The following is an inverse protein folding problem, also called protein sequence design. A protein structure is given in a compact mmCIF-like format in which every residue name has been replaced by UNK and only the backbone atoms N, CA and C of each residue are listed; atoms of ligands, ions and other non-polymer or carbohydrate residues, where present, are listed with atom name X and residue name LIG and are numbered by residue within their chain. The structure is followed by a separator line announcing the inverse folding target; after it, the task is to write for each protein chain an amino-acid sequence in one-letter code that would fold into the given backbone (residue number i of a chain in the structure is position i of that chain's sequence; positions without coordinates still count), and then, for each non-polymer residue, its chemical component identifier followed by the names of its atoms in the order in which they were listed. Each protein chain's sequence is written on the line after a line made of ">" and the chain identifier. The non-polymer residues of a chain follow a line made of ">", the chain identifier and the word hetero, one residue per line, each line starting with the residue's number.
data_IF_900470580950
#
_entry.id   IF_900470580950
#
_cell.length_a   1.000
_cell.length_b   1.000
_cell.length_c   1.000
_cell.angle_alpha   90.00
_cell.angle_beta   90.00
_cell.angle_gamma   90.00
#
_symmetry.space_group_name_H-M   'P 1'
#
loop_
_entity.id
_entity.type
_entity.pdbx_description
1 polymer ?
#
# COMPACT_ATOMS: atom_id res chain seq x y z
N UNK A 1 -7.59 9.99 -2.93
CA UNK A 1 -8.54 9.19 -1.30
C UNK A 1 -9.16 10.55 -0.66
N UNK A 2 -8.75 11.56 -0.20
CA UNK A 2 -9.10 13.07 0.28
C UNK A 2 -10.59 13.41 -0.62
N UNK A 3 -10.83 12.83 -1.57
CA UNK A 3 -11.87 13.03 -2.73
C UNK A 3 -13.09 12.37 -2.08
N UNK A 4 -13.32 11.31 -1.41
CA UNK A 4 -14.33 10.70 -0.53
C UNK A 4 -15.08 11.37 0.17
N UNK A 5 -14.32 12.27 1.50
CA UNK A 5 -14.60 12.57 2.21
C UNK A 5 -15.17 14.44 1.84
N UNK A 6 -14.51 14.36 1.26
CA UNK A 6 -15.38 15.98 0.57
C UNK A 6 -16.11 15.67 -0.35
N UNK A 7 -16.58 14.49 -1.26
CA UNK A 7 -17.75 14.78 -1.53
C UNK A 7 -19.03 14.15 -0.76
N UNK A 8 -18.72 13.15 1.05
CA UNK A 8 -19.37 13.16 1.43
C UNK A 8 -19.69 14.20 2.45
N UNK A 9 -18.97 15.33 2.56
CA UNK A 9 -19.27 17.02 3.01
C UNK A 9 -20.05 17.72 2.39
N UNK A 10 -19.42 17.51 0.79
CA UNK A 10 -20.63 17.76 -0.18
C UNK A 10 -22.10 17.75 -0.09
N UNK A 11 -22.46 16.28 -0.09
CA UNK A 11 -23.48 15.56 0.18
C UNK A 11 -24.64 16.07 1.40
N UNK A 12 -23.74 15.91 2.57
CA UNK A 12 -24.56 16.65 3.70
C UNK A 12 -24.61 18.14 3.51
N UNK A 13 -23.75 18.96 2.79
CA UNK A 13 -24.23 20.57 2.84
C UNK A 13 -25.45 20.34 1.92
N UNK A 14 -25.70 19.76 0.83
CA UNK A 14 -26.67 19.86 0.16
C UNK A 14 -27.99 19.35 1.10
N UNK A 15 -28.24 18.11 1.51
CA UNK A 15 -29.26 18.24 2.16
C UNK A 15 -29.57 18.90 3.77
N UNK A 16 -28.44 19.74 4.07
CA UNK A 16 -28.64 21.02 5.05
C UNK A 16 -29.44 22.14 3.95
N UNK A 17 -28.84 22.33 2.65
CA UNK A 17 -29.76 23.62 1.72
C UNK A 17 -31.19 23.12 1.48
N UNK A 18 -31.13 21.85 1.26
CA UNK A 18 -32.78 21.36 1.32
C UNK A 18 -33.39 20.98 2.21
N UNK A 19 -32.81 20.95 3.26
CA UNK A 19 -33.90 21.32 4.37
C UNK A 19 -34.44 22.71 4.72
N UNK A 20 -33.49 23.82 4.63
CA UNK A 20 -33.65 25.29 4.30
C UNK A 20 -34.92 25.60 4.10
N UNK A 21 -34.72 24.91 2.11
CA UNK A 21 -35.80 25.32 1.07
C UNK A 21 -37.10 24.90 1.97
N UNK A 22 -37.35 23.89 2.32
CA UNK A 22 -37.99 23.19 2.99
C UNK A 22 -38.90 23.32 4.31
N UNK A 23 -38.06 24.28 4.94
CA UNK A 23 -38.86 25.42 6.11
C UNK A 23 -40.35 26.31 5.86
N UNK A 24 -40.43 26.19 4.34
CA UNK A 24 -41.52 26.95 3.65
C UNK A 24 -42.77 25.70 3.91
N UNK A 25 -42.51 24.84 3.86
CA UNK A 25 -43.35 23.77 3.33
C UNK A 25 -44.13 22.79 4.50
N UNK A 26 -44.10 22.54 5.30
CA UNK A 26 -44.67 21.95 6.78
C UNK A 26 -44.48 20.83 6.51
N UNK A 27 -43.97 20.24 5.62
CA UNK A 27 -44.36 18.60 5.67
C UNK A 27 -43.40 17.67 6.68
N UNK A 28 -43.64 17.21 7.60
CA UNK A 28 -43.03 16.90 8.82
C UNK A 28 -42.85 15.28 8.20
N UNK A 29 -42.54 14.93 6.76
CA UNK A 29 -42.47 13.44 6.77
C UNK A 29 -41.21 13.72 5.93
N UNK A 30 -41.16 14.94 5.18
CA UNK A 30 -40.31 14.85 4.03
C UNK A 30 -38.94 15.69 5.50
N UNK A 31 -39.35 16.46 6.09
CA UNK A 31 -38.48 16.53 7.03
C UNK A 31 -37.37 15.65 8.01
N UNK A 32 -38.18 14.21 8.22
CA UNK A 32 -37.82 13.54 9.18
C UNK A 32 -36.81 12.61 7.86
N UNK A 33 -37.91 12.59 6.40
CA UNK A 33 -36.45 11.84 5.85
C UNK A 33 -35.24 12.81 5.11
N UNK A 34 -35.05 13.53 5.29
CA UNK A 34 -33.75 14.83 5.39
C UNK A 34 -33.25 15.11 6.47
N UNK A 35 -33.51 14.27 7.91
CA UNK A 35 -32.98 14.22 9.05
C UNK A 35 -32.27 12.72 8.69
N UNK A 36 -32.90 11.81 9.03
CA UNK A 36 -32.30 10.59 8.36
C UNK A 36 -31.37 10.51 7.48
N UNK A 37 -31.67 10.68 6.49
CA UNK A 37 -29.89 11.16 5.45
C UNK A 37 -28.93 12.11 5.44
N UNK A 38 -29.11 13.15 6.55
CA UNK A 38 -28.23 14.09 7.29
C UNK A 38 -27.50 12.83 7.81
N UNK A 39 -28.04 11.81 8.88
CA UNK A 39 -27.37 10.91 9.79
C UNK A 39 -26.53 10.02 9.08
N UNK A 40 -27.39 9.37 8.34
CA UNK A 40 -26.98 8.50 7.58
C UNK A 40 -25.67 8.83 6.13
N UNK A 41 -25.79 10.04 5.77
CA UNK A 41 -24.08 10.54 5.62
C UNK A 41 -22.96 11.07 6.37
N UNK A 42 -23.77 11.56 7.96
CA UNK A 42 -22.72 11.71 8.84
C UNK A 42 -21.63 10.10 9.31
N UNK A 43 -22.87 8.91 9.55
CA UNK A 43 -22.09 7.70 9.76
C UNK A 43 -20.95 7.20 8.30
N UNK A 44 -21.51 7.37 7.25
CA UNK A 44 -21.03 7.35 6.05
C UNK A 44 -19.23 7.72 6.17
N UNK A 45 -19.37 8.90 6.62
CA UNK A 45 -18.16 9.98 6.13
C UNK A 45 -17.24 8.92 7.63
N UNK A 46 -17.49 9.20 8.76
CA UNK A 46 -17.30 8.30 9.55
C UNK A 46 -16.22 7.14 9.10
N UNK A 47 -17.38 6.33 8.76
CA UNK A 47 -16.64 4.70 8.17
C UNK A 47 -15.85 5.08 7.29
N UNK A 48 -16.00 6.22 6.31
CA UNK A 48 -14.86 6.45 5.21
C UNK A 48 -13.34 7.06 5.65
N UNK A 49 -13.87 8.03 6.99
CA UNK A 49 -12.40 7.86 7.56
C UNK A 49 -11.78 7.11 8.33
N UNK A 50 -12.36 6.44 8.96
CA UNK A 50 -11.94 5.20 9.42
C UNK A 50 -10.91 4.33 8.51
N UNK A 51 -11.86 3.50 7.39
CA UNK A 51 -10.80 3.20 6.42
C UNK A 51 -9.80 3.46 5.59
N UNK A 52 -9.70 4.98 5.84
CA UNK A 52 -8.49 5.43 5.14
C UNK A 52 -7.21 5.39 6.03
N UNK A 53 -7.81 5.22 7.69
CA UNK A 53 -6.63 5.09 8.71
C UNK A 53 -6.33 3.71 8.83
N UNK A 54 -7.07 3.39 8.54
CA UNK A 54 -6.37 1.80 8.36
C UNK A 54 -5.77 1.61 7.00
N UNK A 55 -5.96 2.16 5.78
CA UNK A 55 -5.51 2.00 4.63
C UNK A 55 -4.21 2.63 4.99
N UNK A 56 -3.65 3.58 5.50
CA UNK A 56 -2.97 4.33 5.40
C UNK A 56 -2.20 3.38 6.60
N UNK A 57 -2.29 2.80 7.66
CA UNK A 57 -1.58 1.96 8.54
C UNK A 57 -1.35 1.10 7.90
N UNK A 58 -2.23 0.21 7.10
CA UNK A 58 -1.81 -0.79 6.49
C UNK A 58 -0.47 -0.63 5.22
N UNK A 59 -0.59 0.52 4.38
CA UNK A 59 0.74 0.84 3.53
C UNK A 59 1.56 0.69 4.21
N UNK A 60 1.80 1.60 5.96
CA UNK A 60 2.95 2.20 6.61
C UNK A 60 3.82 0.24 6.97
N UNK A 61 2.34 -0.47 7.24
CA UNK A 61 2.99 -1.72 7.73
C UNK A 61 3.83 -2.89 6.60
N UNK A 62 2.80 -2.23 5.35
CA UNK A 62 4.10 -3.11 3.92
C UNK A 62 5.05 -2.36 3.26
N UNK A 63 5.12 -1.21 3.49
CA UNK A 63 6.13 -0.51 3.46
C UNK A 63 7.38 -0.96 4.12
N UNK A 64 7.32 -0.76 5.39
CA UNK A 64 7.95 -1.37 7.22
C UNK A 64 8.71 -3.09 6.11
N UNK A 65 7.32 -3.82 5.86
CA UNK A 65 7.93 -5.08 5.51
C UNK A 65 8.29 -5.45 4.21
N UNK A 66 8.42 -4.66 3.02
CA UNK A 66 9.17 -4.57 1.92
C UNK A 66 10.90 -4.01 2.40
N UNK A 67 10.88 -3.03 3.51
CA UNK A 67 12.10 -2.20 4.01
C UNK A 67 12.64 -3.40 5.35
N UNK A 68 12.08 -4.27 5.36
CA UNK A 68 12.77 -5.40 6.53
C UNK A 68 13.02 -7.07 5.86
N UNK A 69 13.67 -7.45 5.77
CA UNK A 69 15.32 -7.54 6.72
C UNK A 69 16.02 -8.01 5.35
N UNK A 70 16.60 -7.64 4.56
CA UNK A 70 17.80 -8.89 3.86
C UNK A 70 19.59 -7.78 4.57
N UNK A 71 19.96 -9.47 4.71
CA UNK A 71 21.21 -8.79 5.20
C UNK A 71 22.23 -8.88 4.60
N UNK A 72 23.37 -8.43 3.57
CA UNK A 72 24.28 -8.51 3.17
C UNK A 72 25.04 -9.72 3.71
N UNK A 73 25.74 -11.04 3.40
CA UNK A 73 26.88 -11.44 4.29
C UNK A 73 27.64 -12.26 2.94
N UNK A 74 28.72 -12.15 2.61
CA UNK A 74 29.66 -12.84 1.91
C UNK A 74 29.71 -11.66 0.70
N UNK A 75 29.11 -12.24 -0.36
CA UNK A 75 28.61 -11.63 -1.53
C UNK A 75 27.46 -12.02 -2.11
N UNK A 76 26.13 -11.58 -1.19
CA UNK A 76 25.13 -11.57 -1.52
C UNK A 76 23.82 -11.27 -0.21
N UNK A 77 22.68 -10.47 -0.94
CA UNK A 77 21.88 -10.71 0.72
C UNK A 77 20.78 -11.60 0.60
N UNK A 78 20.72 -11.41 2.20
CA UNK A 78 20.21 -13.01 2.38
C UNK A 78 18.37 -12.55 3.22
N UNK A 79 17.56 -12.98 3.04
CA UNK A 79 16.95 -12.89 4.05
C UNK A 79 16.50 -12.93 5.40
N UNK A 80 15.85 -12.48 6.10
CA UNK A 80 16.12 -12.92 7.76
C UNK A 80 15.49 -14.70 8.09
N UNK A 81 14.78 -14.93 7.32
CA UNK A 81 14.62 -16.40 7.47
C UNK A 81 15.46 -17.37 6.72
N UNK A 82 16.86 -17.29 6.22
CA UNK A 82 17.73 -17.60 5.38
C UNK A 82 17.48 -17.97 4.34
N UNK A 83 16.74 -17.40 4.02
CA UNK A 83 16.15 -17.46 2.11
C UNK A 83 17.82 -16.34 1.35
N UNK A 84 18.08 -17.02 0.22
CA UNK A 84 19.08 -16.78 -0.35
C UNK A 84 19.86 -17.49 -1.40
N UNK A 85 21.23 -17.19 -1.73
CA UNK A 85 21.66 -15.83 -2.22
C UNK A 85 20.75 -14.90 -3.38
N UNK A 86 20.39 -13.76 -2.87
CA UNK A 86 19.99 -12.81 -4.07
C UNK A 86 20.94 -11.80 -4.32
N UNK A 87 20.68 -11.26 -5.35
CA UNK A 87 21.42 -10.08 -6.27
C UNK A 87 21.81 -8.96 -5.64
N UNK A 88 23.10 -8.56 -5.16
CA UNK A 88 23.18 -7.02 -4.36
C UNK A 88 23.13 -6.28 -5.94
N UNK A 89 23.78 -6.26 -6.72
CA UNK A 89 23.27 -5.02 -7.62
C UNK A 89 21.99 -5.12 -8.38
N UNK A 90 20.88 -5.88 -8.35
CA UNK A 90 19.44 -5.94 -8.50
C UNK A 90 18.94 -5.02 -7.12
N UNK A 91 19.48 -5.46 -6.12
CA UNK A 91 18.67 -4.63 -4.92
C UNK A 91 19.38 -3.45 -4.78
N UNK A 92 19.88 -3.07 -4.89
CA UNK A 92 20.77 -1.87 -4.47
C UNK A 92 20.20 -0.83 -5.76
N UNK A 93 19.93 -1.28 -7.13
CA UNK A 93 20.11 0.29 -7.64
C UNK A 93 18.19 -0.19 -8.41
N UNK A 94 17.67 -1.33 -7.64
CA UNK A 94 15.93 -1.45 -8.38
C UNK A 94 14.94 -1.83 -6.95
N UNK A 95 15.88 -1.97 -5.98
CA UNK A 95 14.82 -3.02 -5.12
C UNK A 95 14.44 -4.05 -4.98
N UNK A 96 15.11 -4.67 -6.03
CA UNK A 96 14.48 -6.14 -6.80
C UNK A 96 15.40 -7.07 -5.82
N UNK A 97 14.67 -8.19 -5.26
CA UNK A 97 14.90 -9.07 -4.68
C UNK A 97 15.30 -10.25 -5.74
N UNK A 98 15.84 -10.46 -6.84
CA UNK A 98 16.25 -10.83 -7.81
C UNK A 98 17.35 -12.56 -7.22
N UNK A 99 16.40 -13.53 -7.15
CA UNK A 99 17.63 -15.33 -6.78
C UNK A 99 18.83 -15.46 -7.95
N UNK A 100 19.74 -15.63 -7.35
CA UNK A 100 21.30 -15.81 -8.14
C UNK A 100 21.00 -17.15 -8.45
N UNK A 101 21.07 -17.94 -9.56
CA UNK A 101 21.33 -19.34 -10.16
C UNK A 101 22.79 -19.43 -9.74
N UNK A 102 22.85 -21.04 -9.74
CA UNK A 102 24.13 -21.90 -9.20
C UNK A 102 24.72 -21.85 -10.64
N UNK A 103 26.38 -21.92 -11.00
CA UNK A 103 26.75 -21.88 -12.10
C UNK A 103 26.91 -23.48 -12.65
N UNK A 104 27.12 -24.00 -13.17
CA UNK A 104 27.74 -25.21 -13.69
C UNK A 104 28.58 -25.62 -13.47
N UNK A 105 29.83 -26.29 -13.08
CA UNK A 105 31.06 -26.73 -12.72
C UNK A 105 32.12 -25.80 -13.83
N UNK A 106 31.76 -26.01 -15.41
CA UNK A 106 32.42 -25.78 -16.52
C UNK A 106 32.77 -24.05 -16.00
N UNK A 107 31.79 -23.54 -15.84
CA UNK A 107 32.08 -22.12 -15.95
C UNK A 107 32.26 -21.24 -14.50
N UNK A 108 32.49 -22.13 -13.34
CA UNK A 108 32.88 -21.60 -12.30
C UNK A 108 33.82 -20.71 -12.28
N UNK A 109 34.83 -20.55 -12.96
CA UNK A 109 36.17 -19.75 -13.42
C UNK A 109 35.21 -18.05 -13.30
N UNK A 110 34.18 -17.79 -14.08
CA UNK A 110 33.38 -16.82 -13.73
C UNK A 110 32.52 -16.79 -12.28
N UNK A 111 32.69 -17.02 -11.67
CA UNK A 111 31.72 -17.28 -10.24
C UNK A 111 30.86 -18.51 -10.23
N UNK A 112 30.81 -18.71 -8.95
CA UNK A 112 30.03 -20.17 -8.79
C UNK A 112 28.09 -19.39 -8.36
N UNK A 113 27.41 -18.17 -8.84
CA UNK A 113 26.52 -17.84 -8.91
C UNK A 113 26.06 -16.71 -10.01
N UNK A 114 25.29 -16.36 -10.80
CA UNK A 114 24.62 -15.68 -11.70
C UNK A 114 23.80 -14.63 -11.59
N UNK A 115 23.38 -13.85 -11.88
CA UNK A 115 21.52 -12.95 -11.46
C UNK A 115 21.01 -13.15 -13.07
N UNK A 116 20.12 -13.89 -13.57
CA UNK A 116 19.35 -13.91 -14.65
C UNK A 116 18.51 -12.96 -15.03
N UNK A 117 18.91 -11.67 -14.08
CA UNK A 117 18.39 -9.89 -14.50
C UNK A 117 19.53 -9.22 -15.05
N UNK A 118 20.73 -9.16 -14.12
CA UNK A 118 21.21 -8.15 -14.82
C UNK A 118 22.81 -8.97 -15.59
N UNK A 119 22.64 -10.43 -15.49
CA UNK A 119 23.62 -11.73 -16.12
C UNK A 119 25.30 -11.25 -15.30
N UNK A 120 25.40 -10.59 -14.48
CA UNK A 120 26.46 -10.72 -13.29
C UNK A 120 26.90 -11.59 -12.46
N UNK A 121 28.14 -12.14 -12.41
CA UNK A 121 28.71 -13.28 -11.25
C UNK A 121 29.22 -12.85 -10.12
N UNK A 122 28.92 -13.91 -9.27
CA UNK A 122 29.22 -13.37 -7.69
C UNK A 122 29.92 -15.13 -7.24
N UNK A 123 31.12 -14.50 -6.40
CA UNK A 123 31.54 -15.97 -6.13
C UNK A 123 31.83 -15.75 -4.01
N UNK A 124 31.58 -16.31 -3.53
CA UNK A 124 32.23 -16.76 -2.21
C UNK A 124 34.11 -16.48 -2.38
N UNK A 125 34.83 -15.31 -1.97
CA UNK A 125 35.86 -15.61 -1.87
C UNK A 125 36.05 -16.60 -1.15
#
# INVERSE_FOLDING_TARGET
>A
MTDLISTATTAIQLVTRLREINKNIANAEFNNALADLSIELANLKIQVAGLLEENDQLKRKLDQKDSSSVSFKGFAYFKSDGEGPFCPGCYDTAGKLIRLAKTSATFNVFGSHSCPSCKEHFSAA
#
